data_IF_563902734905
#
_entry.id   IF_563902734905
#
_cell.length_a   1.000
_cell.length_b   1.000
_cell.length_c   1.000
_cell.angle_alpha   90.00
_cell.angle_beta   90.00
_cell.angle_gamma   90.00
#
_symmetry.space_group_name_H-M   'P 1'
#
loop_
_entity.id
_entity.type
_entity.pdbx_description
1 polymer ?
#
# COMPACT_ATOMS: atom_id res chain seq x y z
N UNK A 1 62.63 -57.82 8.09
CA UNK A 1 62.57 -56.25 9.02
C UNK A 1 60.89 -55.69 8.31
N UNK A 2 60.20 -55.23 9.04
CA UNK A 2 58.77 -54.37 8.83
C UNK A 2 58.80 -54.26 10.20
N UNK A 3 58.28 -52.82 10.74
CA UNK A 3 58.12 -52.30 11.87
C UNK A 3 57.05 -51.26 11.36
N UNK A 4 56.22 -51.31 12.66
CA UNK A 4 54.65 -51.15 12.52
C UNK A 4 54.66 -49.13 12.72
N UNK A 5 53.67 -48.72 12.57
CA UNK A 5 52.89 -47.45 13.28
C UNK A 5 51.42 -47.46 12.98
N UNK A 6 50.56 -48.04 13.35
CA UNK A 6 49.18 -47.54 14.67
C UNK A 6 48.66 -46.13 13.65
N UNK A 7 47.99 -46.39 14.04
CA UNK A 7 46.65 -45.50 14.07
C UNK A 7 44.88 -45.94 15.12
N UNK A 8 45.79 -45.54 16.29
CA UNK A 8 44.03 -45.37 16.86
C UNK A 8 43.17 -44.53 17.01
N UNK A 9 42.05 -44.25 16.65
CA UNK A 9 41.43 -42.88 16.84
C UNK A 9 39.89 -43.21 17.77
N UNK A 10 39.87 -43.18 19.18
CA UNK A 10 38.90 -43.43 19.87
C UNK A 10 37.33 -42.76 19.69
N UNK A 11 36.57 -43.26 19.56
CA UNK A 11 34.99 -42.72 19.67
C UNK A 11 34.93 -41.37 20.92
N UNK A 12 34.63 -40.30 20.62
CA UNK A 12 33.54 -38.96 21.60
C UNK A 12 32.52 -38.78 20.55
N UNK A 13 31.14 -39.03 20.88
CA UNK A 13 30.15 -38.50 20.81
C UNK A 13 30.21 -37.33 21.08
N UNK A 14 30.13 -36.17 21.06
CA UNK A 14 30.03 -34.81 21.89
C UNK A 14 28.27 -34.49 21.73
N UNK A 15 27.40 -34.97 21.99
CA UNK A 15 26.01 -34.17 21.25
C UNK A 15 26.63 -32.83 22.29
N UNK A 16 27.00 -31.66 21.71
CA UNK A 16 26.01 -30.75 21.75
C UNK A 16 24.63 -30.27 21.52
N UNK A 17 24.37 -29.97 23.48
CA UNK A 17 22.70 -29.79 23.54
C UNK A 17 22.68 -28.34 22.67
N UNK A 18 22.61 -28.15 21.59
CA UNK A 18 21.53 -26.80 21.20
C UNK A 18 20.50 -26.94 21.36
N UNK A 19 20.30 -25.80 22.42
CA UNK A 19 19.24 -25.42 22.72
C UNK A 19 18.28 -24.64 21.73
N UNK A 20 17.82 -25.45 20.98
CA UNK A 20 16.95 -25.32 20.00
C UNK A 20 15.73 -25.23 20.37
N UNK A 21 15.72 -23.57 20.90
CA UNK A 21 14.58 -22.75 21.09
C UNK A 21 13.80 -22.31 19.71
N UNK A 22 13.23 -23.15 19.15
CA UNK A 22 13.01 -23.05 17.84
C UNK A 22 11.83 -21.85 18.02
N UNK A 23 11.94 -20.91 17.83
CA UNK A 23 10.46 -19.55 17.98
C UNK A 23 9.70 -19.77 16.85
N UNK A 24 8.27 -20.64 17.78
CA UNK A 24 7.09 -20.96 17.35
C UNK A 24 6.93 -19.55 16.38
N UNK A 25 6.86 -20.06 15.66
CA UNK A 25 5.90 -18.80 14.20
C UNK A 25 5.04 -17.76 15.30
N UNK A 26 5.00 -16.73 15.93
CA UNK A 26 4.01 -15.65 16.13
C UNK A 26 3.20 -15.26 15.00
N UNK A 27 1.76 -15.83 15.51
CA UNK A 27 1.04 -15.16 14.65
C UNK A 27 1.00 -13.45 14.64
N UNK A 28 1.38 -13.76 13.13
CA UNK A 28 0.82 -11.74 12.55
C UNK A 28 -0.50 -11.62 13.04
N UNK A 29 -0.27 -10.23 13.76
CA UNK A 29 -1.63 -9.79 13.85
C UNK A 29 -1.94 -9.58 12.72
N UNK A 30 -3.82 -9.54 13.14
CA UNK A 30 -4.59 -9.79 11.77
C UNK A 30 -4.84 -8.10 10.97
N UNK A 31 -5.09 -8.44 9.80
CA UNK A 31 -4.91 -6.95 8.82
C UNK A 31 -6.58 -6.46 8.64
N UNK A 32 -6.39 -5.22 8.98
CA UNK A 32 -7.54 -4.67 8.51
C UNK A 32 -7.38 -3.64 6.96
N UNK A 33 -8.68 -3.65 6.34
CA UNK A 33 -8.54 -2.90 5.35
C UNK A 33 -8.37 -1.14 5.50
N UNK A 34 -7.76 -0.26 5.10
CA UNK A 34 -7.67 1.10 4.89
C UNK A 34 -9.14 1.69 4.94
N UNK A 35 -9.12 2.86 5.97
CA UNK A 35 -10.20 3.46 5.63
C UNK A 35 -10.49 5.10 5.19
N UNK A 36 -11.10 5.46 3.84
CA UNK A 36 -11.22 6.52 3.97
C UNK A 36 -12.69 7.50 4.69
N UNK A 37 -11.50 8.07 5.14
CA UNK A 37 -12.89 9.71 5.83
C UNK A 37 -13.60 10.48 5.38
N UNK A 38 -12.89 10.95 4.15
CA UNK A 38 -13.62 11.49 3.58
C UNK A 38 -12.14 12.21 2.04
N UNK A 39 -13.11 13.00 0.56
CA UNK A 39 -12.36 13.10 -0.10
C UNK A 39 -12.65 14.59 -0.28
N UNK A 40 -11.57 15.59 -0.40
CA UNK A 40 -11.83 16.80 -0.74
C UNK A 40 -11.64 17.56 -2.10
N UNK A 41 -12.59 18.19 -2.69
CA UNK A 41 -12.05 19.04 -3.91
C UNK A 41 -11.68 20.35 -2.97
N UNK A 42 -10.77 21.29 -4.03
CA UNK A 42 -10.26 22.57 -3.22
C UNK A 42 -10.95 23.89 -3.76
N UNK A 43 -12.02 23.60 -4.65
CA UNK A 43 -12.46 24.18 -5.07
C UNK A 43 -13.26 23.79 -6.66
N UNK A 44 -14.07 24.80 -7.38
CA UNK A 44 -14.75 24.32 -8.28
C UNK A 44 -14.19 24.10 -9.41
N UNK A 45 -14.15 22.72 -10.13
CA UNK A 45 -13.52 22.29 -11.16
C UNK A 45 -13.95 23.36 -12.63
N UNK A 46 -12.98 23.88 -13.05
CA UNK A 46 -13.55 24.62 -14.58
C UNK A 46 -12.79 24.32 -15.44
N UNK A 47 -12.52 24.01 -16.77
CA UNK A 47 -12.36 23.49 -17.64
C UNK A 47 -11.08 24.32 -18.17
N UNK A 48 -9.88 23.96 -18.18
CA UNK A 48 -8.50 24.23 -18.57
C UNK A 48 -7.81 24.51 -17.26
N UNK A 49 -8.70 24.53 -15.86
CA UNK A 49 -8.09 25.05 -14.58
C UNK A 49 -7.69 23.68 -13.80
N UNK A 50 -6.78 23.56 -13.08
CA UNK A 50 -6.36 22.88 -12.28
C UNK A 50 -6.60 22.94 -10.70
N UNK A 51 -7.24 21.50 -10.40
CA UNK A 51 -7.80 21.77 -9.07
C UNK A 51 -7.44 20.68 -8.20
N UNK A 52 -6.81 21.06 -6.50
CA UNK A 52 -6.22 19.96 -5.70
C UNK A 52 -7.62 19.12 -5.56
N UNK A 53 -7.63 17.77 -5.48
CA UNK A 53 -8.59 16.89 -4.65
C UNK A 53 -7.51 16.29 -3.91
N UNK A 54 -7.78 16.19 -2.40
CA UNK A 54 -7.46 15.46 -1.51
C UNK A 54 -8.21 14.10 -0.58
N UNK A 55 -7.60 13.18 -0.54
CA UNK A 55 -8.15 11.91 -0.18
C UNK A 55 -7.24 11.69 1.24
N UNK A 56 -8.37 11.92 2.75
CA UNK A 56 -8.07 11.61 3.78
C UNK A 56 -8.64 10.38 4.49
N UNK A 57 -7.02 9.14 4.85
CA UNK A 57 -7.24 8.02 4.53
C UNK A 57 -6.35 7.34 6.03
N UNK A 58 -6.96 6.96 6.53
CA UNK A 58 -5.73 5.85 7.57
C UNK A 58 -5.77 4.28 7.38
N UNK A 59 -5.02 3.58 7.82
CA UNK A 59 -4.84 2.16 8.29
C UNK A 59 -5.17 1.69 9.57
N UNK A 60 -5.84 1.35 10.27
CA UNK A 60 -6.13 0.86 11.48
C UNK A 60 -4.86 0.00 12.17
N UNK A 61 -4.30 -0.31 11.72
CA UNK A 61 -2.68 -1.56 11.81
C UNK A 61 -1.71 -0.52 11.80
N UNK A 62 -1.76 0.44 11.57
CA UNK A 62 -0.85 1.32 10.92
C UNK A 62 0.25 1.04 9.73
N UNK A 63 -0.57 0.38 8.70
CA UNK A 63 0.16 0.22 7.43
C UNK A 63 0.57 1.64 6.07
N UNK A 64 1.59 1.19 5.74
CA UNK A 64 1.43 2.58 4.59
C UNK A 64 0.73 2.38 3.43
N UNK A 65 0.05 3.57 3.43
CA UNK A 65 -0.74 3.60 2.14
C UNK A 65 -0.32 3.85 0.55
N UNK A 66 -0.96 3.51 -0.17
CA UNK A 66 -0.55 3.73 -1.68
C UNK A 66 -2.22 4.43 -2.05
N UNK A 67 -2.10 5.24 -2.95
CA UNK A 67 -2.98 5.34 -3.40
C UNK A 67 -3.04 5.83 -5.08
N UNK A 68 -4.43 5.35 -5.74
CA UNK A 68 -4.47 5.07 -7.14
C UNK A 68 -5.52 6.17 -7.66
N UNK A 69 -5.36 7.11 -8.29
CA UNK A 69 -6.70 8.39 -8.58
C UNK A 69 -7.03 7.68 -10.12
N UNK A 70 -8.19 7.76 -10.53
CA UNK A 70 -9.03 8.13 -12.40
C UNK A 70 -10.30 8.81 -12.31
N UNK A 71 -10.28 9.49 -13.50
CA UNK A 71 -11.24 10.07 -13.53
C UNK A 71 -12.09 9.65 -14.97
N UNK A 72 -12.97 9.88 -15.04
CA UNK A 72 -13.94 9.59 -16.21
C UNK A 72 -13.75 10.42 -17.22
N UNK A 73 -13.49 11.61 -17.03
CA UNK A 73 -13.07 12.96 -18.42
C UNK A 73 -11.94 13.93 -17.47
N UNK A 74 -11.37 14.38 -18.40
CA UNK A 74 -10.02 14.94 -17.90
C UNK A 74 -8.88 14.27 -17.16
N UNK A 75 -7.54 14.86 -16.69
CA UNK A 75 -6.62 14.09 -16.38
C UNK A 75 -6.38 14.44 -15.07
N UNK A 76 -5.79 13.09 -14.32
CA UNK A 76 -5.10 13.05 -12.68
C UNK A 76 -3.78 13.73 -12.91
N UNK A 77 -3.31 14.46 -12.78
CA UNK A 77 -1.99 15.03 -11.89
C UNK A 77 -1.15 14.54 -10.88
N UNK A 78 -0.10 14.20 -10.81
CA UNK A 78 0.44 13.60 -8.93
C UNK A 78 0.00 12.34 -8.83
N UNK A 79 0.86 11.73 -7.44
CA UNK A 79 0.25 10.94 -6.88
C UNK A 79 0.23 11.31 -5.61
N UNK A 80 -0.40 9.62 -5.04
CA UNK A 80 -0.37 9.64 -3.47
C UNK A 80 -2.15 10.57 -2.84
N UNK A 81 -1.89 10.68 -1.59
CA UNK A 81 -3.26 11.79 -1.08
C UNK A 81 -3.55 12.60 -1.49
N UNK A 82 -2.93 13.39 -2.57
CA UNK A 82 -3.07 14.64 -2.98
C UNK A 82 -2.98 14.66 -4.93
N UNK A 83 -3.35 14.80 -5.15
CA UNK A 83 -3.79 15.12 -6.93
C UNK A 83 -3.98 16.29 -7.11
N UNK A 84 -3.75 16.97 -8.49
CA UNK A 84 -4.77 17.74 -9.19
C UNK A 84 -5.00 16.87 -10.08
N UNK A 85 -6.75 17.51 -10.25
CA UNK A 85 -8.02 17.44 -11.38
C UNK A 85 -7.70 18.36 -12.65
N UNK A 86 -7.22 18.17 -13.55
CA UNK A 86 -7.80 19.09 -14.80
C UNK A 86 -8.50 18.38 -15.73
N UNK A 87 -10.18 19.40 -15.52
CA UNK A 87 -10.94 19.10 -15.58
C UNK A 87 -11.23 19.17 -17.54
N UNK A 88 -11.57 18.21 -18.31
CA UNK A 88 -11.28 18.05 -19.90
C UNK A 88 -12.40 18.85 -20.63
N UNK A 89 -12.49 19.74 -21.53
CA UNK A 89 -12.81 20.71 -22.28
C UNK A 89 -14.30 19.79 -22.87
N UNK A 90 -14.70 19.10 -23.22
CA UNK A 90 -15.51 18.57 -23.56
C UNK A 90 -16.93 18.16 -22.85
N UNK A 91 -16.56 18.76 -21.20
CA UNK A 91 -16.88 18.52 -20.12
C UNK A 91 -17.76 19.28 -19.49
N UNK A 92 -17.73 20.55 -19.99
CA UNK A 92 -18.63 22.26 -19.23
C UNK A 92 -19.89 21.80 -19.24
N UNK A 93 -20.64 21.93 -18.54
CA UNK A 93 -22.01 21.52 -17.75
C UNK A 93 -22.24 20.32 -17.28
N UNK A 94 -21.18 19.10 -17.64
CA UNK A 94 -21.24 17.57 -17.14
C UNK A 94 -20.76 17.50 -15.83
N UNK A 95 -21.03 16.10 -15.26
CA UNK A 95 -20.42 15.48 -14.05
C UNK A 95 -19.57 14.81 -14.14
N UNK A 96 -18.22 15.15 -14.13
CA UNK A 96 -16.93 13.89 -13.96
C UNK A 96 -16.95 13.14 -12.66
N UNK A 97 -16.51 12.03 -12.89
CA UNK A 97 -16.68 10.85 -11.92
C UNK A 97 -14.82 11.12 -11.67
N UNK A 98 -14.58 11.19 -10.51
CA UNK A 98 -13.03 10.44 -9.87
C UNK A 98 -13.07 9.91 -9.06
N UNK A 99 -12.30 8.87 -9.04
CA UNK A 99 -11.92 7.53 -8.21
C UNK A 99 -10.65 7.52 -7.74
N UNK A 100 -10.51 7.43 -6.14
CA UNK A 100 -9.41 6.81 -5.18
C UNK A 100 -9.63 5.52 -4.96
N UNK A 101 -8.45 4.81 -5.40
CA UNK A 101 -8.52 3.63 -4.56
C UNK A 101 -7.66 3.39 -3.48
N UNK A 102 -7.33 3.60 -2.68
CA UNK A 102 -6.56 3.33 -1.26
C UNK A 102 -5.85 2.04 -0.50
N UNK A 103 -4.76 1.53 -0.77
CA UNK A 103 -3.87 -0.13 -0.41
C UNK A 103 -3.22 0.03 0.67
N UNK A 104 -3.06 -0.81 1.32
CA UNK A 104 -2.14 -1.23 2.35
C UNK A 104 -1.28 -2.04 1.38
N UNK A 105 0.11 -2.55 2.25
CA UNK A 105 1.16 -3.40 2.07
C UNK A 105 0.81 -4.84 2.43
N UNK A 106 -0.35 -5.38 3.12
CA UNK A 106 -0.76 -6.32 3.36
C UNK A 106 -1.91 -6.85 2.64
N UNK A 107 -2.59 -6.15 1.75
CA UNK A 107 -3.28 -6.29 0.90
C UNK A 107 -5.01 -6.57 1.16
N UNK A 108 -5.42 -4.78 2.21
CA UNK A 108 -6.30 -4.47 2.41
C UNK A 108 -6.61 -3.33 1.28
N UNK A 109 -8.27 -2.99 0.74
CA UNK A 109 -8.08 -2.39 0.44
C UNK A 109 -9.71 -1.62 0.33
N UNK A 110 -9.52 -0.08 0.42
CA UNK A 110 -10.91 0.36 -0.17
C UNK A 110 -10.98 1.59 -1.67
N UNK A 111 -11.76 1.67 -1.57
CA UNK A 111 -12.45 2.80 -2.83
C UNK A 111 -13.41 3.62 -2.68
N UNK A 112 -13.36 5.10 -3.13
CA UNK A 112 -14.03 5.84 -3.17
C UNK A 112 -14.71 6.75 -4.35
N UNK A 113 -15.67 6.66 -4.73
CA UNK A 113 -16.10 7.50 -5.87
C UNK A 113 -16.36 9.15 -5.30
N UNK A 114 -16.22 10.15 -6.57
CA UNK A 114 -16.67 11.25 -5.93
C UNK A 114 -17.20 12.16 -7.40
N UNK A 115 -18.36 12.67 -7.70
CA UNK A 115 -18.79 13.29 -8.23
C UNK A 115 -18.60 14.97 -8.46
N UNK A 116 -18.10 15.20 -9.67
CA UNK A 116 -17.44 16.82 -9.85
C UNK A 116 -18.23 17.06 -10.38
N UNK A 117 -19.26 18.29 -10.56
CA UNK A 117 -19.38 19.24 -11.32
C UNK A 117 -18.59 19.99 -12.23
N UNK A 118 -18.44 20.05 -13.48
CA UNK A 118 -17.57 20.93 -14.07
C UNK A 118 -18.30 22.25 -14.88
N UNK A 119 -17.44 23.25 -14.60
CA UNK A 119 -17.91 24.57 -15.11
C UNK A 119 -17.35 24.83 -16.16
#
# INVERSE_FOLDING_TARGET
MRSLIASVAAAVAAALLSCSSDPSPVPSAENHPPVIDSVVVGGAAIVGQPVTVTCYARDPDGDELQYFWRASDGDILGSGAQVTFLPAPCCSGLNATLEVTVRDRRGGQTQRLITVFVL
#
